data_IF_007508030470
#
_entry.id   IF_007508030470
#
_cell.length_a   1.000
_cell.length_b   1.000
_cell.length_c   1.000
_cell.angle_alpha   90.00
_cell.angle_beta   90.00
_cell.angle_gamma   90.00
#
_symmetry.space_group_name_H-M   'P 1'
#
loop_
_entity.id
_entity.type
_entity.pdbx_description
1 polymer ?
#
# COMPACT_ATOMS: atom_id res chain seq x y z
N UNK A 1 24.43 23.76 -13.87
CA UNK A 1 23.08 23.62 -14.91
C UNK A 1 22.43 22.10 -14.88
N UNK A 2 23.13 21.28 -13.86
CA UNK A 2 22.53 20.20 -13.71
C UNK A 2 23.29 19.50 -12.44
N UNK A 3 24.71 19.09 -12.80
CA UNK A 3 25.83 18.82 -11.93
C UNK A 3 26.46 19.82 -11.27
N UNK A 4 26.04 21.14 -10.89
CA UNK A 4 26.66 22.34 -10.11
C UNK A 4 25.82 22.97 -8.98
N UNK A 5 24.66 22.01 -8.58
CA UNK A 5 23.75 21.98 -7.80
C UNK A 5 23.92 20.72 -7.16
N UNK A 6 24.48 20.45 -5.50
CA UNK A 6 24.94 19.62 -5.07
C UNK A 6 23.71 19.42 -3.97
N UNK A 7 22.67 20.13 -4.25
CA UNK A 7 21.18 19.87 -3.64
C UNK A 7 20.00 19.64 -4.64
N UNK A 8 20.01 19.18 -5.68
CA UNK A 8 19.40 19.18 -6.53
C UNK A 8 18.16 18.14 -6.22
N UNK A 9 17.08 18.61 -6.67
CA UNK A 9 15.56 17.83 -6.44
C UNK A 9 15.09 17.36 -7.19
N UNK A 10 14.51 16.64 -7.02
CA UNK A 10 13.47 15.40 -7.88
C UNK A 10 12.95 16.41 -8.84
N UNK A 11 12.41 17.42 -8.21
CA UNK A 11 11.18 18.30 -9.24
C UNK A 11 12.28 19.31 -10.49
N UNK A 12 13.38 19.97 -9.87
CA UNK A 12 14.54 20.45 -10.50
C UNK A 12 14.98 19.56 -11.87
N UNK A 13 15.05 18.89 -11.57
CA UNK A 13 15.42 17.02 -12.40
C UNK A 13 14.27 16.92 -13.37
N UNK A 14 13.12 16.70 -13.06
CA UNK A 14 12.15 16.01 -13.92
C UNK A 14 11.77 17.83 -14.71
N UNK A 15 11.85 19.02 -14.15
CA UNK A 15 11.74 20.09 -14.95
C UNK A 15 12.30 20.83 -16.04
N UNK A 16 13.65 19.64 -15.98
CA UNK A 16 14.71 20.02 -17.19
C UNK A 16 15.17 19.18 -18.13
N UNK A 17 14.80 17.61 -17.59
CA UNK A 17 15.15 16.15 -17.99
C UNK A 17 13.67 15.30 -18.42
N UNK A 18 12.80 14.93 -17.44
CA UNK A 18 11.99 14.14 -17.72
C UNK A 18 10.94 14.95 -18.62
N UNK A 19 10.55 16.04 -17.84
CA UNK A 19 9.06 16.97 -18.93
C UNK A 19 9.69 17.41 -20.62
N UNK A 20 11.38 17.34 -20.93
CA UNK A 20 11.45 17.52 -22.14
C UNK A 20 11.59 16.35 -22.96
N UNK A 21 11.70 14.99 -21.84
CA UNK A 21 12.22 13.72 -23.24
C UNK A 21 10.93 13.34 -23.16
N UNK A 22 10.09 14.06 -22.07
CA UNK A 22 8.72 13.17 -22.50
C UNK A 22 7.47 14.53 -23.41
N UNK A 23 8.24 15.82 -23.66
CA UNK A 23 7.86 16.12 -24.67
C UNK A 23 6.32 16.80 -24.26
N UNK A 24 6.60 17.24 -23.02
CA UNK A 24 5.63 17.48 -22.00
C UNK A 24 5.26 19.15 -21.46
N UNK A 25 4.18 19.77 -21.41
CA UNK A 25 4.41 21.22 -21.74
C UNK A 25 5.05 21.38 -20.08
N UNK A 26 4.80 20.72 -19.00
CA UNK A 26 5.46 21.15 -17.89
C UNK A 26 5.41 20.22 -17.00
N UNK A 27 6.29 20.07 -16.12
CA UNK A 27 6.63 19.00 -14.83
C UNK A 27 5.15 18.54 -14.11
N UNK A 28 4.27 19.77 -13.66
CA UNK A 28 3.23 19.56 -13.21
C UNK A 28 2.08 18.17 -13.86
N UNK A 29 2.19 18.37 -15.43
CA UNK A 29 1.95 18.11 -16.27
C UNK A 29 2.23 16.36 -16.17
N UNK A 30 3.64 16.20 -16.16
CA UNK A 30 3.69 15.26 -15.86
C UNK A 30 3.62 14.28 -14.46
N UNK A 31 3.44 14.95 -13.65
CA UNK A 31 2.59 14.50 -11.81
C UNK A 31 1.47 13.86 -12.26
N UNK A 32 0.71 15.22 -13.29
CA UNK A 32 -0.55 14.70 -12.97
C UNK A 32 -1.17 13.81 -13.81
N UNK A 33 -0.31 13.40 -15.20
CA UNK A 33 -0.54 12.43 -16.18
C UNK A 33 -0.05 10.91 -16.04
N UNK A 34 0.89 11.20 -14.71
CA UNK A 34 1.31 9.74 -14.71
C UNK A 34 0.91 9.45 -13.14
N UNK A 35 0.33 10.13 -12.89
CA UNK A 35 -0.68 9.29 -11.64
C UNK A 35 -1.46 8.62 -11.50
N UNK A 36 -1.42 7.76 -10.47
CA UNK A 36 -2.53 6.72 -10.38
C UNK A 36 -3.75 7.28 -10.10
N UNK A 37 -3.95 8.17 -9.01
CA UNK A 37 -5.14 8.78 -8.80
C UNK A 37 -6.14 8.91 -9.64
N UNK A 38 -5.87 8.97 -10.75
CA UNK A 38 -6.29 9.29 -11.54
C UNK A 38 -7.47 7.75 -12.26
N UNK A 39 -6.83 6.36 -12.31
CA UNK A 39 -7.53 5.74 -12.26
C UNK A 39 -7.70 4.74 -11.32
N UNK A 40 -7.18 4.74 -10.14
CA UNK A 40 -7.50 4.02 -9.17
C UNK A 40 -8.61 3.78 -9.08
N UNK A 41 -9.58 4.82 -8.73
CA UNK A 41 -10.68 4.22 -8.61
C UNK A 41 -11.12 3.12 -9.37
N UNK A 42 -10.95 2.74 -10.94
CA UNK A 42 -11.27 2.08 -12.10
C UNK A 42 -10.60 0.43 -11.53
N UNK A 43 -10.06 0.59 -10.42
CA UNK A 43 -9.71 -1.10 -10.25
C UNK A 43 -10.82 -2.16 -9.92
N UNK A 44 -11.00 -2.87 -10.17
CA UNK A 44 -11.88 -4.26 -10.57
C UNK A 44 -11.75 -5.49 -9.93
N UNK A 45 -10.58 -5.56 -9.54
CA UNK A 45 -9.78 -6.75 -9.15
C UNK A 45 -9.12 -6.32 -7.54
N UNK A 46 -8.76 -6.88 -7.15
CA UNK A 46 -8.23 -6.93 -5.77
C UNK A 46 -6.85 -6.52 -5.40
N UNK A 47 -6.73 -5.41 -4.94
CA UNK A 47 -5.22 -4.40 -4.91
C UNK A 47 -4.78 -4.24 -3.95
N UNK A 48 -3.54 -4.70 -3.00
CA UNK A 48 -3.02 -3.99 -2.32
C UNK A 48 -1.70 -2.97 -2.72
N UNK A 49 -2.18 -1.69 -2.26
CA UNK A 49 -1.01 -0.80 -2.41
C UNK A 49 -0.31 -0.57 -1.16
N UNK A 50 0.88 -0.12 -0.90
CA UNK A 50 1.66 0.19 0.14
C UNK A 50 2.05 1.18 -0.26
N UNK A 51 2.14 2.24 1.10
CA UNK A 51 3.08 3.31 1.15
C UNK A 51 3.43 3.74 2.65
N UNK A 52 4.76 4.56 2.73
CA UNK A 52 5.34 5.06 3.87
C UNK A 52 5.36 6.52 3.93
N UNK A 53 5.01 7.26 5.32
CA UNK A 53 4.72 8.01 5.51
C UNK A 53 6.17 8.98 5.46
N UNK A 54 7.32 8.66 5.27
CA UNK A 54 8.72 9.37 5.39
C UNK A 54 8.96 8.63 4.28
N UNK A 55 8.03 8.11 3.20
CA UNK A 55 8.76 8.90 1.61
C UNK A 55 9.31 9.85 1.17
N UNK A 56 10.55 10.22 1.14
CA UNK A 56 11.08 11.15 0.56
C UNK A 56 10.78 11.61 -1.13
N UNK A 57 10.18 10.72 -1.62
CA UNK A 57 9.38 10.66 -3.17
C UNK A 57 7.93 11.04 -3.33
N UNK A 58 7.39 10.26 -2.53
CA UNK A 58 6.00 10.33 -2.77
C UNK A 58 5.74 11.07 -1.15
N UNK A 59 5.18 12.17 -1.06
CA UNK A 59 4.48 12.82 0.15
C UNK A 59 3.37 12.04 0.03
N UNK A 60 2.68 11.59 1.86
CA UNK A 60 1.25 11.28 1.80
C UNK A 60 0.20 12.19 1.38
N UNK A 61 0.20 13.47 1.17
CA UNK A 61 -0.73 14.29 0.67
C UNK A 61 -1.26 13.75 -1.23
N UNK A 62 -0.23 12.95 -1.93
CA UNK A 62 -0.23 12.58 -2.99
C UNK A 62 -1.40 10.95 -3.19
N UNK A 63 -1.13 10.65 -1.56
CA UNK A 63 -1.72 8.79 -1.71
C UNK A 63 -3.01 9.05 -1.50
N UNK A 64 -3.80 8.51 -2.93
CA UNK A 64 -5.37 8.27 -2.97
C UNK A 64 -6.12 7.60 -1.92
N UNK A 65 -6.28 8.35 -0.60
CA UNK A 65 -7.08 7.41 0.77
C UNK A 65 -8.39 7.45 0.22
N UNK A 66 -8.90 8.41 0.26
CA UNK A 66 -10.17 8.46 -0.69
C UNK A 66 -10.86 7.88 -1.31
N UNK A 67 -10.01 7.71 -2.63
CA UNK A 67 -10.54 6.84 -3.29
C UNK A 67 -10.51 5.41 -2.94
N UNK A 68 -9.27 5.32 -2.36
CA UNK A 68 -9.48 3.94 -1.27
C UNK A 68 -10.63 3.38 -0.66
N UNK A 69 -10.73 4.08 0.09
CA UNK A 69 -12.08 4.05 1.07
C UNK A 69 -13.18 3.38 -0.03
N UNK A 70 -13.38 4.65 -1.07
CA UNK A 70 -14.76 4.51 -1.91
C UNK A 70 -14.86 3.47 -2.98
N UNK A 71 -13.55 2.13 -3.11
CA UNK A 71 -13.88 1.35 -4.11
C UNK A 71 -13.27 -0.25 -3.15
N UNK A 72 -14.23 -1.18 -3.24
CA UNK A 72 -13.90 -2.48 -2.18
C UNK A 72 -12.92 -3.44 -2.69
N UNK A 73 -12.55 -2.83 -4.17
CA UNK A 73 -11.22 -3.97 -4.64
C UNK A 73 -9.77 -2.90 -3.89
N UNK A 74 -9.92 -2.30 -3.15
CA UNK A 74 -8.52 -1.58 -3.02
C UNK A 74 -8.56 -1.93 -1.42
N UNK A 75 -6.86 -2.09 -1.02
CA UNK A 75 -6.86 -2.14 0.30
C UNK A 75 -5.65 -1.54 0.21
N UNK A 76 -4.73 -0.64 1.25
CA UNK A 76 -4.25 0.18 1.16
C UNK A 76 -3.02 0.35 2.75
N UNK A 77 -2.04 0.03 2.51
CA UNK A 77 -1.31 0.01 3.88
C UNK A 77 -0.06 1.08 3.92
N UNK A 78 -0.41 1.72 5.06
CA UNK A 78 0.43 2.78 5.34
C UNK A 78 1.33 2.90 6.60
N UNK A 79 2.96 2.68 6.26
CA UNK A 79 3.21 2.63 7.47
C UNK A 79 4.12 3.76 7.80
N UNK A 80 4.43 3.96 9.15
CA UNK A 80 5.45 5.16 9.50
C UNK A 80 6.68 5.27 8.90
N UNK A 81 7.21 4.55 8.95
CA UNK A 81 8.71 4.17 8.41
C UNK A 81 8.27 2.94 7.00
N UNK A 82 9.45 3.50 6.02
CA UNK A 82 9.78 3.05 5.04
C UNK A 82 10.44 3.22 4.27
N UNK A 83 10.44 5.02 3.90
CA UNK A 83 10.87 5.20 2.33
C UNK A 83 10.15 4.74 1.28
N UNK A 84 11.28 5.55 0.55
CA UNK A 84 10.50 4.95 -0.98
C UNK A 84 10.43 3.69 -1.42
N UNK A 85 11.48 2.51 -1.15
CA UNK A 85 11.43 1.04 -0.90
C UNK A 85 11.95 0.47 0.29
N UNK A 86 12.13 0.95 1.30
CA UNK A 86 13.63 0.67 2.17
C UNK A 86 12.34 0.02 3.66
N UNK A 87 11.35 -0.77 3.71
CA UNK A 87 10.87 -1.34 4.76
C UNK A 87 11.96 -2.22 5.17
N UNK A 88 12.92 -1.59 6.49
CA UNK A 88 13.90 -2.58 6.75
C UNK A 88 13.90 -2.45 8.59
N UNK A 89 13.78 -3.71 9.02
CA UNK A 89 13.77 -3.76 10.51
C UNK A 89 15.17 -4.24 10.91
N UNK A 90 15.62 -3.93 12.56
CA UNK A 90 16.87 -4.58 13.42
C UNK A 90 18.23 -3.93 13.14
N UNK A 91 18.47 -3.26 13.73
CA UNK A 91 19.94 -2.44 14.90
C UNK A 91 20.89 -2.96 14.01
N UNK A 92 21.58 -4.27 14.29
CA UNK A 92 22.76 -4.08 13.81
C UNK A 92 22.79 -5.43 12.45
N UNK A 93 21.61 -5.77 12.19
CA UNK A 93 21.65 -6.79 10.33
C UNK A 93 20.44 -6.30 9.83
N UNK A 94 20.13 -5.30 9.68
CA UNK A 94 18.79 -4.73 8.99
C UNK A 94 18.66 -5.63 7.97
N UNK A 95 17.11 -6.02 7.69
CA UNK A 95 16.65 -6.89 6.96
C UNK A 95 15.24 -6.17 6.33
N UNK A 96 14.96 -6.62 5.06
CA UNK A 96 13.88 -5.92 3.94
C UNK A 96 12.60 -6.73 4.68
N UNK A 97 11.19 -6.01 5.25
CA UNK A 97 10.54 -6.90 5.84
C UNK A 97 8.96 -6.67 4.86
N UNK A 98 9.21 -6.11 4.06
CA UNK A 98 7.82 -5.51 2.87
C UNK A 98 7.74 -6.93 2.59
N UNK A 99 8.14 -7.76 2.60
CA UNK A 99 7.46 -9.20 2.17
C UNK A 99 6.47 -9.50 3.15
N UNK A 100 6.45 -9.71 4.02
CA UNK A 100 5.23 -9.92 5.21
C UNK A 100 3.94 -9.61 4.97
N UNK A 101 3.24 -8.52 4.61
CA UNK A 101 2.17 -7.92 4.50
C UNK A 101 1.88 -7.71 3.48
N UNK A 102 2.90 -8.58 2.59
CA UNK A 102 2.67 -9.09 0.98
C UNK A 102 1.75 -10.34 1.22
N UNK A 103 2.58 -10.86 1.83
CA UNK A 103 2.40 -12.85 2.06
C UNK A 103 1.17 -12.98 2.95
N UNK A 104 1.09 -12.18 4.35
CA UNK A 104 -0.08 -11.98 4.87
C UNK A 104 -1.34 -11.77 3.78
N UNK A 105 -1.35 -10.86 3.10
CA UNK A 105 -2.63 -10.26 2.07
C UNK A 105 -2.79 -11.43 0.91
N UNK A 106 -2.06 -12.22 0.16
CA UNK A 106 -2.13 -13.04 -0.51
C UNK A 106 -2.38 -14.20 0.55
N UNK A 107 -2.24 -14.84 1.50
CA UNK A 107 -2.59 -15.70 2.03
C UNK A 107 -4.21 -15.54 2.80
N UNK A 108 -4.21 -14.47 2.95
CA UNK A 108 -5.80 -14.16 3.51
C UNK A 108 -6.94 -14.03 2.32
N UNK A 109 -6.14 -13.43 0.60
CA UNK A 109 -6.72 -13.86 -0.22
C UNK A 109 -7.19 -15.39 -0.48
N UNK A 110 -6.00 -16.47 -0.95
CA UNK A 110 -5.96 -17.73 -0.96
C UNK A 110 -7.31 -18.40 0.07
N UNK A 111 -7.04 -17.76 1.31
CA UNK A 111 -8.16 -18.79 2.69
C UNK A 111 -9.83 -18.17 1.92
N UNK A 112 -9.65 -16.66 1.92
CA UNK A 112 -11.10 -16.25 1.20
C UNK A 112 -11.09 -16.86 0.12
N UNK A 113 -11.01 -17.28 -0.92
CA UNK A 113 -11.03 -18.09 -2.18
C UNK A 113 -11.59 -19.01 -2.04
N UNK A 114 -10.77 -20.26 -0.76
CA UNK A 114 -11.27 -21.76 -0.41
C UNK A 114 -12.79 -21.37 0.03
N UNK A 115 -12.88 -20.63 1.04
CA UNK A 115 -14.18 -20.56 1.31
C UNK A 115 -15.01 -19.64 0.89
N UNK A 116 -15.29 -19.55 -0.47
CA UNK A 116 -16.29 -18.99 -1.37
C UNK A 116 -16.46 -20.20 -2.28
N UNK A 117 -15.18 -20.91 -2.68
CA UNK A 117 -15.60 -21.96 -3.27
C UNK A 117 -16.39 -23.43 -2.30
N UNK A 118 -16.33 -23.08 -1.30
CA UNK A 118 -16.54 -24.50 -0.21
C UNK A 118 -18.23 -24.51 0.13
N UNK A 119 -18.75 -22.92 -0.44
CA UNK A 119 -20.46 -23.12 -0.33
C UNK A 119 -21.23 -23.49 -1.79
N UNK A 120 -21.62 -24.84 -1.35
CA UNK A 120 -22.41 -26.44 -0.61
C UNK A 120 -22.24 -26.90 -1.57
N UNK A 121 -22.58 -28.56 -0.54
CA UNK A 121 -23.61 -28.41 -0.05
C UNK A 121 -23.87 -28.72 1.41
N UNK A 122 -25.01 -28.20 1.86
CA UNK A 122 -25.01 -28.44 3.62
C UNK A 122 -25.01 -29.62 4.54
N UNK A 123 -24.16 -30.05 5.13
CA UNK A 123 -24.04 -31.07 6.76
C UNK A 123 -23.00 -30.82 7.60
N UNK A 124 -24.14 -30.66 8.61
CA UNK A 124 -23.80 -30.53 10.14
C UNK A 124 -22.33 -30.23 10.71
N UNK A 125 -22.54 -30.00 11.95
CA UNK A 125 -21.73 -29.59 12.98
C UNK A 125 -21.16 -30.08 13.94
N UNK A 126 -19.56 -29.47 13.98
CA UNK A 126 -18.95 -30.26 15.28
C UNK A 126 -17.31 -29.24 15.39
N UNK A 127 -17.23 -29.42 16.57
CA UNK A 127 -15.61 -28.30 17.40
C UNK A 127 -14.99 -28.72 17.22
N UNK A 128 -13.72 -27.53 17.60
CA UNK A 128 -12.59 -28.15 17.30
C UNK A 128 -11.83 -26.28 17.53
N UNK A 129 -10.92 -26.38 18.53
CA UNK A 129 -9.81 -25.39 18.55
C UNK A 129 -8.59 -25.31 17.81
N UNK A 130 -8.37 -24.25 17.01
CA UNK A 130 -7.11 -24.05 17.05
C UNK A 130 -6.17 -22.20 17.12
N UNK A 131 -5.31 -22.23 17.84
CA UNK A 131 -4.76 -21.18 18.22
C UNK A 131 -4.02 -20.96 17.17
N UNK A 132 -2.96 -19.77 16.73
CA UNK A 132 -2.12 -19.55 15.66
C UNK A 132 -2.01 -17.92 15.85
N UNK A 133 -0.94 -17.69 16.67
CA UNK A 133 -0.53 -16.37 16.41
C UNK A 133 -0.20 -15.47 15.41
N UNK A 134 -0.40 -14.32 15.34
CA UNK A 134 -0.03 -13.41 14.29
C UNK A 134 -1.46 -12.82 13.19
N UNK A 135 -2.06 -12.24 14.27
CA UNK A 135 -3.18 -11.37 13.31
C UNK A 135 -3.05 -9.98 13.67
N UNK A 136 -3.55 -9.80 11.83
CA UNK A 136 -3.90 -8.58 11.63
C UNK A 136 -5.16 -8.56 12.00
N UNK A 137 -5.28 -7.83 13.37
CA UNK A 137 -6.87 -7.41 14.31
C UNK A 137 -7.36 -6.46 13.11
N UNK A 138 -8.49 -7.00 13.13
CA UNK A 138 -9.86 -6.32 12.20
C UNK A 138 -10.33 -5.98 13.29
N UNK A 139 -10.10 -4.40 13.26
CA UNK A 139 -10.46 -3.37 14.00
C UNK A 139 -11.44 -2.53 13.44
N UNK A 140 -12.45 -1.67 13.62
CA UNK A 140 -13.14 -0.41 13.52
C UNK A 140 -14.03 -1.14 11.94
N UNK A 141 -14.92 -1.93 12.07
CA UNK A 141 -16.29 -1.85 11.18
C UNK A 141 -16.93 -0.74 10.78
N UNK A 142 -16.12 0.23 11.26
CA UNK A 142 -17.36 1.09 11.05
C UNK A 142 -15.93 2.49 9.91
N UNK A 143 -15.18 2.36 9.76
CA UNK A 143 -14.33 3.15 9.37
C UNK A 143 -13.18 2.40 8.34
N UNK A 144 -13.29 1.03 7.76
CA UNK A 144 -11.96 0.68 7.17
C UNK A 144 -11.20 1.02 7.10
N UNK A 145 -10.17 0.94 8.74
CA UNK A 145 -8.94 1.40 8.85
C UNK A 145 -8.62 0.29 9.73
N UNK A 146 -7.48 -0.75 9.47
CA UNK A 146 -7.45 -1.81 10.14
C UNK A 146 -5.69 -1.87 10.76
N UNK A 147 -5.74 -1.45 11.81
CA UNK A 147 -4.31 -1.21 12.47
C UNK A 147 -3.61 -2.46 12.85
N UNK A 148 -2.41 -2.37 11.96
CA UNK A 148 -1.42 -3.59 12.70
C UNK A 148 -0.75 -3.78 13.51
N UNK A 149 -0.11 -4.52 14.45
CA UNK A 149 -0.10 -5.08 15.27
C UNK A 149 1.96 -4.87 15.27
N UNK A 150 2.33 -4.85 13.98
CA UNK A 150 3.93 -4.81 14.01
C UNK A 150 4.40 -3.25 13.68
N UNK A 151 5.27 -2.96 15.12
CA UNK A 151 6.21 -1.76 15.11
C UNK A 151 6.64 -1.01 14.21
N UNK A 152 6.70 -1.89 13.20
CA UNK A 152 7.23 -0.72 12.03
C UNK A 152 6.22 -0.75 10.79
N UNK A 153 4.89 -1.19 11.08
CA UNK A 153 3.65 -1.33 10.28
C UNK A 153 2.41 -0.52 11.27
N UNK A 154 3.01 0.64 12.17
CA UNK A 154 2.30 1.17 13.51
C UNK A 154 0.79 1.86 13.17
N UNK A 155 0.83 1.81 11.51
CA UNK A 155 -0.58 2.78 11.09
C UNK A 155 -0.69 1.91 10.08
N UNK A 156 -2.34 2.22 10.36
CA UNK A 156 -3.05 1.14 9.68
C UNK A 156 -3.11 0.55 8.03
N UNK A 157 -3.79 -0.41 7.84
CA UNK A 157 -4.44 -0.66 7.00
C UNK A 157 -5.91 0.06 6.25
N UNK A 158 -5.89 0.87 5.37
CA UNK A 158 -7.08 1.10 4.95
C UNK A 158 -7.71 0.22 4.01
N UNK A 159 -9.00 0.26 4.08
CA UNK A 159 -9.87 -0.74 3.13
C UNK A 159 -11.20 -0.40 2.87
N UNK A 160 -11.34 -0.21 0.84
CA UNK A 160 -12.48 0.56 0.94
C UNK A 160 -13.68 -0.36 1.19
N UNK A 161 -15.13 0.22 1.20
CA UNK A 161 -16.02 -0.64 1.73
C UNK A 161 -17.17 -0.61 0.78
#
# INVERSE_FOLDING_TARGET
>A
MLYSNPNQSLYEFDSIVTKTLLNLPSTEHYYKYNSSTRVVEAVRVPLLSINSIDDPIVSIDAVPIEATISNPNLVMMISKKGGHLGWFEGFWRPRRVIHRPITDWLNSMDQNMKKTRRRDPIKEIDKGKGDDEGSITVVDDQKGIIKSSDDVFDKGIIRGL
#
